data_IF_612617578723
#
_entry.id   IF_612617578723
#
_cell.length_a   1.000
_cell.length_b   1.000
_cell.length_c   1.000
_cell.angle_alpha   90.00
_cell.angle_beta   90.00
_cell.angle_gamma   90.00
#
_symmetry.space_group_name_H-M   'P 1'
#
loop_
_entity.id
_entity.type
_entity.pdbx_description
1 polymer ?
#
# COMPACT_ATOMS: atom_id res chain seq x y z
N UNK A 1 19.80 18.25 -1.82
CA UNK A 1 18.67 17.81 -1.99
C UNK A 1 17.86 18.34 -1.18
N UNK A 2 16.51 18.18 -1.53
CA UNK A 2 15.08 19.25 -0.93
C UNK A 2 14.52 18.29 -0.39
N UNK A 3 13.92 18.77 1.28
CA UNK A 3 13.15 17.10 1.78
C UNK A 3 12.15 18.59 2.30
N UNK A 4 10.65 18.38 1.93
CA UNK A 4 9.58 18.98 2.88
C UNK A 4 9.05 17.98 3.34
N UNK A 5 9.11 18.08 4.70
CA UNK A 5 8.33 17.66 5.64
C UNK A 5 7.19 17.54 5.94
N UNK A 6 6.40 16.62 6.45
CA UNK A 6 4.75 17.14 7.01
C UNK A 6 4.04 18.28 6.36
N UNK A 7 3.69 17.95 5.10
CA UNK A 7 3.29 19.24 4.06
C UNK A 7 1.56 19.30 4.37
N UNK A 8 1.12 20.38 5.35
CA UNK A 8 -0.20 20.72 5.48
C UNK A 8 -1.02 21.49 4.95
N UNK A 9 -2.20 21.76 4.78
CA UNK A 9 -2.85 22.55 4.22
C UNK A 9 -3.10 23.91 5.02
N UNK A 10 -3.19 25.03 4.09
CA UNK A 10 -3.11 26.20 4.80
C UNK A 10 -3.91 27.43 3.88
N UNK A 11 -4.33 28.04 4.88
CA UNK A 11 -5.03 29.58 4.24
C UNK A 11 -3.94 30.20 3.75
N UNK A 12 -3.27 31.01 2.35
CA UNK A 12 -2.98 31.82 2.08
C UNK A 12 -3.17 32.99 2.87
N UNK A 13 -1.99 33.97 2.47
CA UNK A 13 -2.49 35.31 3.37
C UNK A 13 -1.68 36.33 2.38
N UNK A 14 -1.00 35.75 1.26
CA UNK A 14 -0.62 37.02 0.16
C UNK A 14 -2.04 36.93 -0.92
N UNK A 15 -2.27 38.20 -1.31
CA UNK A 15 -2.99 39.02 -1.66
C UNK A 15 -3.01 38.41 -2.78
N UNK A 16 -2.30 37.46 -4.04
CA UNK A 16 -2.44 37.07 -4.94
C UNK A 16 -3.04 35.56 -5.16
N UNK A 17 -2.37 34.78 -3.67
CA UNK A 17 -1.79 33.23 -3.50
C UNK A 17 -3.99 33.40 -2.72
N UNK A 18 -4.49 34.72 -2.62
CA UNK A 18 -6.02 34.39 -1.99
C UNK A 18 -6.43 34.23 -3.18
N UNK A 19 -6.67 35.36 -4.00
CA UNK A 19 -7.68 35.43 -5.42
C UNK A 19 -7.28 34.13 -5.92
N UNK A 20 -6.14 33.39 -6.25
CA UNK A 20 -6.10 31.97 -6.67
C UNK A 20 -6.28 31.22 -5.90
N UNK A 21 -6.98 30.95 -4.61
CA UNK A 21 -7.62 30.38 -3.76
C UNK A 21 -9.20 30.51 -4.10
N UNK A 22 -9.61 31.51 -4.21
CA UNK A 22 -10.86 31.82 -4.09
C UNK A 22 -11.38 31.77 -5.39
N UNK A 23 -10.88 32.09 -6.70
CA UNK A 23 -11.40 31.87 -7.99
C UNK A 23 -11.25 30.54 -8.75
N UNK A 24 -10.12 29.88 -8.35
CA UNK A 24 -10.00 28.28 -8.58
C UNK A 24 -10.58 27.17 -7.75
N UNK A 25 -10.89 27.78 -6.05
CA UNK A 25 -11.27 26.69 -5.15
C UNK A 25 -9.57 25.63 -4.91
N UNK A 26 -8.46 26.20 -5.18
CA UNK A 26 -6.84 26.00 -4.84
C UNK A 26 -6.69 26.10 -3.39
N UNK A 27 -6.24 24.40 -3.57
CA UNK A 27 -5.55 24.37 -2.25
C UNK A 27 -4.14 24.52 -2.21
N UNK A 28 -3.45 25.09 -0.88
CA UNK A 28 -1.76 25.65 -0.68
C UNK A 28 -1.94 24.57 0.21
N UNK A 29 -0.48 24.29 0.30
CA UNK A 29 0.43 23.53 1.02
C UNK A 29 1.63 23.78 1.43
N UNK A 30 2.16 24.05 3.18
CA UNK A 30 3.80 24.25 3.36
C UNK A 30 4.00 22.97 4.24
N UNK A 31 5.09 23.20 4.58
CA UNK A 31 6.19 21.82 5.04
C UNK A 31 6.30 22.49 6.70
N UNK A 32 6.66 22.07 7.33
CA UNK A 32 6.61 21.86 8.94
C UNK A 32 7.67 23.08 9.13
N UNK A 33 8.19 23.56 8.75
CA UNK A 33 9.23 24.72 8.45
C UNK A 33 8.74 26.17 7.72
N UNK A 34 7.32 26.48 7.13
CA UNK A 34 6.56 27.31 6.91
C UNK A 34 6.83 27.18 5.06
N UNK A 35 7.37 26.78 4.48
CA UNK A 35 8.12 26.51 2.94
C UNK A 35 6.90 26.05 2.33
N UNK A 36 6.35 26.78 1.41
CA UNK A 36 5.42 26.66 0.20
C UNK A 36 5.65 25.71 -0.61
N UNK A 37 4.57 24.85 -0.80
CA UNK A 37 4.51 23.80 -2.07
C UNK A 37 5.15 24.17 -3.43
N UNK A 38 4.17 24.69 -3.98
CA UNK A 38 4.49 25.26 -5.13
C UNK A 38 5.34 26.32 -5.46
N UNK A 39 6.60 27.05 -4.50
CA UNK A 39 7.34 28.17 -4.53
C UNK A 39 8.45 26.92 -4.33
N UNK A 40 8.44 26.09 -3.99
CA UNK A 40 9.52 24.50 -3.54
C UNK A 40 9.63 23.97 -4.65
N UNK A 41 8.73 23.85 -5.94
CA UNK A 41 8.42 23.22 -6.91
C UNK A 41 9.75 23.69 -7.52
N UNK A 42 10.10 24.73 -7.82
CA UNK A 42 10.78 25.67 -9.01
C UNK A 42 12.64 25.44 -7.86
N UNK A 43 12.67 24.85 -6.96
CA UNK A 43 13.66 24.54 -6.08
C UNK A 43 14.35 22.95 -6.33
N UNK A 44 13.72 22.09 -6.80
CA UNK A 44 13.80 20.82 -7.11
C UNK A 44 14.75 20.87 -8.57
N UNK A 45 15.97 19.93 -8.47
CA UNK A 45 16.23 19.64 -9.70
C UNK A 45 15.89 18.84 -10.95
N UNK A 46 16.20 19.23 -11.84
CA UNK A 46 15.39 18.66 -12.99
C UNK A 46 15.09 17.07 -13.25
N UNK A 47 16.60 16.57 -13.28
CA UNK A 47 16.49 15.00 -13.57
C UNK A 47 16.72 14.00 -11.95
N UNK A 48 16.65 14.98 -10.86
CA UNK A 48 16.24 13.88 -9.42
C UNK A 48 15.12 13.55 -9.75
N UNK A 49 14.65 12.44 -8.55
CA UNK A 49 13.55 11.90 -8.34
C UNK A 49 12.74 12.50 -7.49
N UNK A 50 11.41 12.57 -7.15
CA UNK A 50 10.89 13.13 -6.23
C UNK A 50 9.93 11.95 -5.73
N UNK A 51 10.14 12.08 -4.11
CA UNK A 51 9.69 10.67 -3.70
C UNK A 51 8.76 11.44 -2.30
N UNK A 52 7.72 11.22 -2.66
CA UNK A 52 6.36 11.32 -1.70
C UNK A 52 6.37 10.18 -0.47
N UNK A 53 6.14 10.35 0.67
CA UNK A 53 6.11 8.91 1.47
C UNK A 53 5.01 9.81 2.81
N UNK A 54 4.47 8.69 3.22
CA UNK A 54 3.39 8.97 4.17
C UNK A 54 3.52 8.99 5.72
N UNK A 55 3.25 9.34 6.71
CA UNK A 55 3.60 9.67 8.02
C UNK A 55 4.52 8.45 8.70
N UNK A 56 3.86 7.41 8.24
CA UNK A 56 4.40 5.80 8.59
C UNK A 56 5.80 5.66 7.76
N UNK A 57 6.10 6.36 6.77
CA UNK A 57 7.25 6.42 5.85
C UNK A 57 7.13 5.92 4.62
N UNK A 58 5.60 5.01 4.31
CA UNK A 58 5.27 4.21 3.43
C UNK A 58 5.34 5.15 1.97
N UNK A 59 6.74 4.48 0.91
CA UNK A 59 6.51 5.58 -0.40
C UNK A 59 5.13 5.45 -0.88
N UNK A 60 4.31 6.37 -1.83
CA UNK A 60 3.47 6.70 -2.13
C UNK A 60 3.28 7.08 -3.72
N UNK A 61 4.45 7.86 -3.75
CA UNK A 61 4.70 8.72 -5.38
C UNK A 61 5.90 8.46 -5.30
N UNK A 62 6.47 8.46 -6.90
CA UNK A 62 7.94 8.52 -7.38
C UNK A 62 7.57 9.36 -8.43
N UNK A 63 8.28 10.96 -8.79
CA UNK A 63 8.00 10.92 -9.79
C UNK A 63 9.24 12.31 -9.98
N UNK A 64 9.90 12.36 -11.72
CA UNK A 64 10.85 13.11 -12.18
C UNK A 64 10.46 14.81 -12.15
N UNK A 65 9.11 14.95 -12.06
CA UNK A 65 8.23 16.27 -12.11
C UNK A 65 7.35 16.33 -10.74
N UNK A 66 8.19 17.58 -9.89
CA UNK A 66 7.83 17.61 -8.15
C UNK A 66 5.85 18.36 -8.93
N UNK A 67 5.25 18.76 -9.75
CA UNK A 67 4.32 19.09 -10.36
C UNK A 67 3.18 17.97 -10.50
N UNK A 68 4.00 17.35 -10.63
CA UNK A 68 2.74 15.55 -10.86
C UNK A 68 2.31 15.23 -9.45
N UNK A 69 3.03 15.95 -8.54
CA UNK A 69 2.61 15.16 -6.90
C UNK A 69 1.84 15.73 -6.40
N UNK A 70 0.47 15.04 -5.61
CA UNK A 70 -0.24 15.72 -4.70
C UNK A 70 0.62 15.93 -3.24
N UNK A 71 0.94 16.83 -3.03
CA UNK A 71 1.80 16.98 -1.51
C UNK A 71 0.95 16.73 -0.13
N UNK A 72 -0.50 16.17 -0.26
CA UNK A 72 -1.27 16.35 0.30
C UNK A 72 -0.73 15.21 1.65
N UNK A 73 -0.87 15.17 3.25
CA UNK A 73 -0.64 13.87 4.13
C UNK A 73 0.74 13.27 3.88
N UNK A 74 1.41 14.27 3.43
CA UNK A 74 2.68 13.28 3.32
C UNK A 74 4.06 14.33 3.31
N UNK A 75 5.05 13.85 3.17
CA UNK A 75 6.51 14.45 3.29
C UNK A 75 6.80 14.13 1.83
N UNK A 76 7.90 15.11 0.93
CA UNK A 76 8.70 14.87 -0.42
C UNK A 76 10.03 15.18 -0.01
N UNK A 77 10.78 14.28 -0.42
CA UNK A 77 12.12 14.38 -0.51
C UNK A 77 12.78 14.05 -1.92
N UNK A 78 13.60 14.74 -2.10
CA UNK A 78 14.40 14.80 -3.75
C UNK A 78 15.45 13.63 -3.32
N UNK A 79 15.70 13.18 -4.31
CA UNK A 79 16.15 11.68 -4.54
C UNK A 79 17.56 11.95 -6.05
N UNK A 80 18.56 11.22 -5.59
CA UNK A 80 19.62 11.21 -7.47
C UNK A 80 19.34 10.05 -7.62
N UNK A 81 18.96 9.38 -6.83
CA UNK A 81 18.82 7.75 -7.57
C UNK A 81 18.07 6.90 -6.42
N UNK A 82 17.31 6.00 -7.11
CA UNK A 82 16.27 4.82 -6.48
C UNK A 82 16.97 3.76 -6.30
N UNK A 83 17.27 2.61 -5.01
CA UNK A 83 16.83 1.50 -4.90
C UNK A 83 16.18 0.87 -6.38
N UNK A 84 16.96 -0.30 -6.57
CA UNK A 84 16.62 -1.51 -7.58
C UNK A 84 15.21 -1.90 -7.75
N UNK A 85 13.80 -1.63 -8.23
CA UNK A 85 12.78 -2.18 -8.03
C UNK A 85 11.54 -0.94 -7.27
N UNK A 86 12.72 0.03 -6.98
CA UNK A 86 11.97 0.90 -5.84
C UNK A 86 10.41 1.56 -6.67
N UNK A 87 9.31 1.44 -6.46
CA UNK A 87 8.06 1.81 -6.49
C UNK A 87 7.06 2.29 -5.89
N UNK A 88 6.00 2.77 -6.25
CA UNK A 88 5.13 3.94 -5.27
C UNK A 88 3.85 2.91 -4.60
N UNK A 89 3.88 0.99 -4.71
CA UNK A 89 2.76 0.22 -4.82
C UNK A 89 2.96 0.12 -2.83
N UNK A 90 3.21 0.28 -2.41
CA UNK A 90 3.35 0.15 -0.83
C UNK A 90 4.72 -0.40 -0.21
N UNK A 91 5.07 -1.57 -0.98
CA UNK A 91 6.14 -2.21 -0.89
C UNK A 91 7.81 -1.58 0.11
N UNK A 92 7.63 -0.05 -0.06
CA UNK A 92 8.93 0.53 -0.09
C UNK A 92 8.26 1.51 0.74
N UNK A 93 9.62 2.24 2.06
CA UNK A 93 9.25 3.47 2.64
C UNK A 93 10.84 4.10 2.95
N UNK A 94 11.01 5.39 2.74
CA UNK A 94 11.74 6.24 3.33
C UNK A 94 11.81 6.67 5.02
N UNK A 95 13.31 5.67 5.39
CA UNK A 95 13.34 5.71 6.82
C UNK A 95 14.69 5.81 6.71
N UNK A 96 15.39 6.74 7.96
CA UNK A 96 16.34 6.79 8.01
C UNK A 96 17.64 7.68 7.01
N UNK A 97 16.46 8.38 6.17
CA UNK A 97 17.29 9.44 5.07
C UNK A 97 17.37 8.03 3.52
N UNK A 98 16.67 6.98 4.19
CA UNK A 98 17.02 6.05 2.55
C UNK A 98 15.17 5.47 2.30
N UNK A 99 15.78 5.00 0.87
CA UNK A 99 14.67 3.87 0.62
C UNK A 99 14.66 2.64 0.88
N UNK A 100 14.08 1.93 1.65
CA UNK A 100 13.94 0.64 1.73
C UNK A 100 13.23 -0.39 1.47
N UNK A 101 12.91 -1.53 1.89
CA UNK A 101 11.69 -1.99 1.60
C UNK A 101 11.22 -2.19 3.23
N UNK A 102 9.72 -1.98 2.98
CA UNK A 102 8.72 -2.14 4.70
C UNK A 102 9.59 -2.81 5.38
N UNK A 103 9.30 -2.23 6.65
CA UNK A 103 9.81 -2.86 8.02
C UNK A 103 8.25 -3.02 8.56
N UNK A 104 7.39 -4.08 8.04
CA UNK A 104 5.88 -4.45 8.99
C UNK A 104 6.23 -4.28 10.51
N UNK A 105 5.27 -4.15 11.47
CA UNK A 105 5.12 -4.11 12.52
C UNK A 105 4.26 -5.62 13.06
N UNK A 106 4.76 -6.29 14.13
CA UNK A 106 4.06 -7.38 14.31
C UNK A 106 2.62 -7.49 13.96
N UNK A 107 1.63 -6.01 14.64
CA UNK A 107 0.15 -5.94 14.64
C UNK A 107 -0.45 -6.04 13.17
N UNK A 108 0.43 -5.47 12.28
CA UNK A 108 0.42 -5.09 10.92
C UNK A 108 0.56 -6.53 9.98
N UNK A 109 1.74 -7.06 9.85
CA UNK A 109 2.04 -8.98 9.76
C UNK A 109 0.98 -9.49 10.23
N UNK A 110 0.42 -9.45 11.62
CA UNK A 110 -0.98 -10.41 11.81
C UNK A 110 -2.08 -9.87 11.24
N UNK A 111 -1.96 -8.81 11.01
CA UNK A 111 -3.15 -8.48 10.10
C UNK A 111 -3.32 -8.49 8.75
N UNK A 112 -2.38 -8.56 8.03
CA UNK A 112 -1.65 -9.34 6.97
C UNK A 112 -2.07 -10.62 6.92
N UNK A 113 -1.52 -11.54 7.96
CA UNK A 113 -1.87 -13.14 7.79
C UNK A 113 -3.30 -13.52 8.22
N UNK A 114 -4.35 -12.39 8.90
CA UNK A 114 -5.74 -12.49 8.49
C UNK A 114 -6.51 -12.40 7.81
N UNK A 115 -6.30 -11.22 6.97
CA UNK A 115 -6.60 -10.79 5.64
C UNK A 115 -6.41 -12.05 4.75
N UNK A 116 -5.47 -12.74 4.56
CA UNK A 116 -4.47 -14.09 3.58
C UNK A 116 -5.56 -14.92 3.75
N UNK A 117 -5.88 -15.63 5.66
CA UNK A 117 -6.61 -16.48 6.05
C UNK A 117 -7.94 -16.16 5.43
N UNK A 118 -8.83 -15.35 5.85
CA UNK A 118 -10.25 -15.12 4.79
C UNK A 118 -10.05 -14.94 3.76
N UNK A 119 -9.37 -14.74 2.90
CA UNK A 119 -9.08 -14.97 1.38
C UNK A 119 -8.99 -16.59 1.43
N UNK A 120 -7.89 -16.91 1.96
CA UNK A 120 -7.82 -18.50 1.20
C UNK A 120 -9.45 -18.88 2.06
N UNK A 121 -9.83 -19.06 3.02
CA UNK A 121 -11.62 -19.82 3.28
C UNK A 121 -12.35 -19.22 2.31
N UNK A 122 -12.22 -17.91 2.02
CA UNK A 122 -13.25 -17.53 0.85
C UNK A 122 -13.04 -18.44 -0.58
N UNK A 123 -12.13 -18.75 -0.87
CA UNK A 123 -11.50 -19.32 -1.85
C UNK A 123 -11.93 -20.68 -1.86
N UNK A 124 -11.41 -21.11 -0.68
CA UNK A 124 -12.00 -22.80 -0.55
C UNK A 124 -13.53 -23.18 -0.67
N UNK A 125 -14.22 -21.97 0.19
CA UNK A 125 -15.93 -22.36 0.25
C UNK A 125 -16.28 -22.12 -1.08
N UNK A 126 -15.44 -21.34 -1.73
CA UNK A 126 -16.04 -20.94 -3.83
C UNK A 126 -15.57 -22.16 -4.16
N UNK A 127 -14.60 -23.11 -4.04
CA UNK A 127 -14.21 -24.04 -4.53
C UNK A 127 -15.24 -25.61 -4.55
N UNK A 128 -15.72 -25.66 -2.82
CA UNK A 128 -16.03 -26.49 -2.26
C UNK A 128 -17.59 -26.50 -2.35
N UNK A 129 -18.17 -25.87 -3.24
CA UNK A 129 -19.91 -25.39 -2.82
C UNK A 129 -20.55 -26.33 -4.44
N UNK A 130 -19.32 -26.00 -5.75
CA UNK A 130 -20.09 -26.72 -6.81
C UNK A 130 -19.90 -28.36 -6.71
N UNK A 131 -18.61 -28.59 -6.21
CA UNK A 131 -17.88 -30.06 -5.73
C UNK A 131 -18.97 -30.91 -4.27
N UNK A 132 -19.90 -30.12 -3.86
CA UNK A 132 -20.25 -30.48 -2.55
C UNK A 132 -21.78 -30.98 -3.29
N UNK A 133 -22.32 -29.84 -4.00
CA UNK A 133 -23.64 -30.39 -4.83
C UNK A 133 -23.59 -31.05 -5.64
N UNK A 134 -22.53 -31.79 -6.76
CA UNK A 134 -22.66 -32.62 -7.18
C UNK A 134 -22.48 -34.03 -6.37
N UNK A 135 -21.88 -33.97 -5.33
CA UNK A 135 -21.80 -35.25 -4.25
C UNK A 135 -23.65 -35.31 -3.52
N UNK A 136 -24.35 -34.27 -3.31
CA UNK A 136 -25.49 -34.18 -3.04
C UNK A 136 -26.17 -34.58 -3.99
N UNK A 137 -26.09 -34.34 -4.93
CA UNK A 137 -26.87 -34.82 -6.14
C UNK A 137 -26.30 -36.39 -6.77
N UNK A 138 -25.57 -36.90 -5.95
CA UNK A 138 -25.01 -38.34 -6.66
C UNK A 138 -25.00 -38.49 -8.03
N UNK A 139 -24.45 -37.46 -8.75
CA UNK A 139 -23.86 -37.18 -9.80
C UNK A 139 -22.06 -36.57 -9.60
N UNK A 140 -21.33 -36.87 -8.47
CA UNK A 140 -20.02 -36.14 -8.58
C UNK A 140 -19.10 -37.85 -9.15
N UNK A 141 -18.37 -37.24 -9.57
CA UNK A 141 -16.94 -37.91 -10.03
C UNK A 141 -16.20 -38.59 -9.18
N UNK A 142 -15.23 -39.60 -9.44
CA UNK A 142 -13.85 -40.02 -8.25
C UNK A 142 -13.18 -38.90 -8.24
N UNK A 143 -12.81 -37.94 -9.31
CA UNK A 143 -11.93 -36.97 -9.43
C UNK A 143 -12.31 -35.76 -8.79
N UNK A 144 -13.94 -35.70 -8.67
CA UNK A 144 -14.46 -34.34 -7.59
C UNK A 144 -14.98 -34.60 -6.29
N UNK A 145 -14.86 -35.91 -5.94
CA UNK A 145 -14.75 -36.53 -4.74
C UNK A 145 -13.20 -36.28 -3.79
N UNK A 146 -12.51 -37.06 -4.57
CA UNK A 146 -11.00 -36.48 -4.72
C UNK A 146 -10.57 -34.74 -3.67
N UNK A 147 -10.93 -33.80 -5.12
CA UNK A 147 -11.01 -32.40 -4.74
C UNK A 147 -11.77 -31.89 -3.78
N UNK A 148 -12.82 -32.53 -3.97
CA UNK A 148 -13.40 -32.10 -2.48
C UNK A 148 -12.74 -32.39 -1.52
N UNK A 149 -12.24 -33.82 -1.19
CA UNK A 149 -11.36 -33.89 0.08
C UNK A 149 -10.24 -33.19 0.10
N UNK A 150 -9.63 -32.84 -1.15
CA UNK A 150 -8.31 -31.97 -0.77
C UNK A 150 -8.59 -30.40 -0.58
N UNK A 151 -9.77 -29.92 -0.83
CA UNK A 151 -10.18 -28.47 -0.51
C UNK A 151 -10.83 -28.57 0.94
N UNK A 152 -11.72 -29.73 1.09
CA UNK A 152 -11.90 -29.43 2.50
C UNK A 152 -10.74 -29.87 3.85
N UNK A 153 -9.78 -30.34 3.30
CA UNK A 153 -8.63 -30.42 4.13
C UNK A 153 -7.97 -29.05 4.41
N UNK A 154 -7.78 -28.81 2.68
CA UNK A 154 -7.44 -27.64 2.45
C UNK A 154 -8.23 -26.40 3.86
N UNK A 155 -9.31 -26.06 3.67
CA UNK A 155 -9.74 -25.20 4.12
C UNK A 155 -9.21 -25.56 6.20
N UNK A 156 -9.82 -26.15 6.64
CA UNK A 156 -9.70 -27.02 8.03
C UNK A 156 -7.87 -26.14 8.32
N UNK A 157 -7.03 -26.88 7.74
CA UNK A 157 -5.49 -26.46 7.92
C UNK A 157 -5.37 -25.11 7.70
N UNK A 158 -6.20 -23.97 6.85
CA UNK A 158 -6.09 -22.81 6.61
C UNK A 158 -6.90 -22.10 8.11
N UNK A 159 -7.72 -22.31 8.30
CA UNK A 159 -8.73 -22.28 9.67
C UNK A 159 -8.01 -22.33 10.73
N UNK A 160 -6.91 -23.28 11.25
CA UNK A 160 -6.10 -24.00 11.82
C UNK A 160 -4.85 -23.22 12.35
N UNK A 161 -4.25 -22.35 11.19
CA UNK A 161 -3.43 -21.16 11.20
C UNK A 161 -3.66 -20.11 12.16
N UNK A 162 -2.64 -19.89 13.08
CA UNK A 162 -2.63 -19.10 14.06
C UNK A 162 -1.61 -17.87 13.62
N UNK A 163 -2.30 -16.91 13.23
CA UNK A 163 -1.95 -15.82 12.98
C UNK A 163 -1.03 -14.90 13.68
N UNK A 164 -1.10 -14.91 15.11
CA UNK A 164 -0.16 -14.88 16.08
C UNK A 164 0.74 -14.97 15.90
N UNK A 165 1.38 -15.87 15.14
CA UNK A 165 2.87 -16.48 15.24
C UNK A 165 3.06 -16.19 13.62
N UNK A 166 3.87 -15.47 13.81
CA UNK A 166 4.94 -14.70 13.13
C UNK A 166 6.24 -15.42 12.34
N UNK A 167 6.63 -15.40 10.86
CA UNK A 167 5.42 -15.59 9.85
C UNK A 167 4.92 -16.52 9.73
N UNK A 168 3.14 -15.84 9.55
CA UNK A 168 2.26 -17.06 9.18
C UNK A 168 2.38 -18.03 8.11
N UNK A 169 2.49 -19.05 8.14
CA UNK A 169 2.42 -20.21 6.93
C UNK A 169 1.47 -20.53 6.43
N UNK A 170 0.80 -20.47 5.10
CA UNK A 170 -0.71 -21.10 5.08
C UNK A 170 -0.19 -22.71 4.14
N UNK A 171 -0.93 -23.56 4.13
CA UNK A 171 -0.86 -25.00 3.27
C UNK A 171 -0.80 -24.23 1.90
N UNK A 172 -0.24 -25.27 0.83
CA UNK A 172 -0.60 -24.95 -0.15
C UNK A 172 -1.95 -25.09 -1.08
N UNK A 173 -2.55 -24.42 -1.79
CA UNK A 173 -3.63 -24.32 -2.74
C UNK A 173 -3.95 -25.90 -3.67
N UNK A 174 -4.55 -26.53 -2.97
CA UNK A 174 -4.94 -27.95 -3.88
C UNK A 174 -5.64 -27.23 -5.62
N UNK A 175 -5.15 -28.47 -6.17
CA UNK A 175 -5.62 -28.41 -7.69
C UNK A 175 -6.69 -28.77 -8.08
#
# INVERSE_FOLDING_TARGET
>A
MLHLKNLTRYAPEADEQKEIAEQFEAFFWHDESGRDWYQAIAQFQPDTFKVKYLPDGVICAINKDASAICPDGGSVVEMTSLPDGADSDGEWQFIDGRIAHRTYTSDELTDQAERKKQSLLARAAKAIAPLQDAVDLGEATPEEEARLKAWKKFRVNVNRVDTSQLPATFPPIPE
#
